data_IF_702764748210
#
_entry.id   IF_702764748210
#
_cell.length_a   1.000
_cell.length_b   1.000
_cell.length_c   1.000
_cell.angle_alpha   90.00
_cell.angle_beta   90.00
_cell.angle_gamma   90.00
#
_symmetry.space_group_name_H-M   'P 1'
#
loop_
_entity.id
_entity.type
_entity.pdbx_description
1 polymer ?
#
# COMPACT_ATOMS: atom_id res chain seq x y z
N UNK A 1 33.30 -6.44 -26.13
CA UNK A 1 32.33 -7.30 -25.87
C UNK A 1 32.89 -8.43 -24.58
N UNK A 2 31.85 -8.41 -23.46
CA UNK A 2 32.34 -9.36 -22.64
C UNK A 2 32.15 -11.13 -23.39
N UNK A 3 33.11 -11.44 -23.85
CA UNK A 3 32.19 -13.31 -23.80
C UNK A 3 32.83 -14.15 -22.70
N UNK A 4 31.90 -14.28 -22.06
CA UNK A 4 31.64 -15.05 -20.93
C UNK A 4 30.92 -16.08 -21.88
N UNK A 5 31.23 -17.70 -21.54
CA UNK A 5 30.67 -18.80 -21.70
C UNK A 5 29.78 -18.68 -20.66
N UNK A 6 28.48 -19.23 -20.82
CA UNK A 6 27.23 -19.63 -19.78
C UNK A 6 27.59 -20.22 -18.73
N UNK A 7 28.54 -21.48 -19.04
CA UNK A 7 28.80 -22.15 -17.67
C UNK A 7 29.91 -21.07 -16.58
N UNK A 8 30.74 -19.91 -17.32
CA UNK A 8 31.22 -18.89 -16.49
C UNK A 8 30.53 -18.09 -15.94
N UNK A 9 29.48 -17.85 -16.46
CA UNK A 9 28.23 -16.89 -15.37
C UNK A 9 27.93 -17.72 -14.59
N UNK A 10 27.94 -18.78 -14.81
CA UNK A 10 27.18 -19.80 -13.54
C UNK A 10 28.04 -20.09 -12.18
N UNK A 11 28.82 -20.58 -12.47
CA UNK A 11 29.93 -20.31 -11.82
C UNK A 11 30.51 -18.98 -11.15
N UNK A 12 30.34 -18.26 -11.64
CA UNK A 12 30.40 -16.71 -10.97
C UNK A 12 29.11 -16.22 -10.07
N UNK A 13 27.44 -16.86 -10.48
CA UNK A 13 27.00 -16.62 -9.78
C UNK A 13 26.53 -17.46 -8.38
N UNK A 14 27.09 -18.88 -9.06
CA UNK A 14 27.36 -19.24 -7.56
C UNK A 14 28.50 -19.01 -6.44
N UNK A 15 29.53 -18.74 -6.99
CA UNK A 15 30.25 -18.06 -5.93
C UNK A 15 30.05 -16.49 -5.34
N UNK A 16 28.79 -16.12 -5.75
CA UNK A 16 28.69 -15.14 -5.48
C UNK A 16 27.96 -15.29 -3.95
N UNK A 17 28.52 -14.22 -3.08
CA UNK A 17 27.54 -14.81 -1.48
C UNK A 17 26.44 -14.17 -1.61
N UNK A 18 25.72 -15.77 -1.44
CA UNK A 18 23.76 -15.43 -1.47
C UNK A 18 24.01 -14.34 -0.60
N UNK A 19 22.53 -13.26 -0.91
CA UNK A 19 22.06 -11.87 -0.42
C UNK A 19 21.38 -12.62 0.76
N UNK A 20 21.66 -14.19 1.11
CA UNK A 20 20.98 -14.57 2.16
C UNK A 20 19.90 -13.76 3.53
N UNK A 21 20.55 -13.03 3.87
CA UNK A 21 19.68 -11.69 4.39
C UNK A 21 18.54 -10.56 3.99
N UNK A 22 18.86 -10.73 2.46
CA UNK A 22 18.00 -9.10 1.92
C UNK A 22 16.49 -9.75 2.04
N UNK A 23 16.33 -10.68 1.39
CA UNK A 23 14.81 -11.70 0.97
C UNK A 23 14.52 -11.72 2.37
N UNK A 24 15.28 -12.80 3.33
CA UNK A 24 14.79 -12.53 4.89
C UNK A 24 14.49 -11.95 5.76
N UNK A 25 15.34 -10.12 5.16
CA UNK A 25 15.26 -9.26 5.90
C UNK A 25 14.00 -8.52 5.78
N UNK A 26 13.76 -8.18 4.59
CA UNK A 26 12.99 -7.71 3.51
C UNK A 26 11.33 -8.46 4.31
N UNK A 27 11.35 -9.48 4.54
CA UNK A 27 10.53 -10.33 4.64
C UNK A 27 9.95 -10.19 6.41
N UNK A 28 11.25 -9.71 6.75
CA UNK A 28 11.11 -9.53 8.59
C UNK A 28 10.37 -7.96 8.85
N UNK A 29 10.76 -6.74 7.88
CA UNK A 29 9.93 -5.64 7.79
C UNK A 29 8.82 -5.53 8.73
N UNK A 30 8.59 -4.78 9.65
CA UNK A 30 7.37 -4.60 10.29
C UNK A 30 7.46 -3.34 10.71
N UNK A 31 6.48 -2.28 9.99
CA UNK A 31 6.50 -0.96 10.37
C UNK A 31 5.25 -0.63 11.50
N UNK A 32 5.66 0.60 12.24
CA UNK A 32 4.75 0.44 13.52
C UNK A 32 4.13 1.56 13.98
N UNK A 33 2.86 1.69 14.26
CA UNK A 33 2.06 3.29 14.82
C UNK A 33 1.45 3.32 15.79
N UNK A 34 0.87 4.16 16.68
CA UNK A 34 0.72 4.03 17.90
C UNK A 34 0.14 4.97 18.01
N UNK A 35 -1.52 5.34 18.91
CA UNK A 35 -1.95 6.70 18.77
C UNK A 35 -3.49 6.27 19.57
N UNK A 36 -3.67 7.30 20.71
CA UNK A 36 -5.69 6.62 20.93
C UNK A 36 -5.58 5.45 21.47
N UNK A 37 -5.00 4.59 22.12
CA UNK A 37 -4.65 3.77 22.68
C UNK A 37 -4.56 2.49 21.37
N UNK A 38 -4.56 2.93 20.07
CA UNK A 38 -4.28 1.98 19.00
C UNK A 38 -3.12 1.63 18.60
N UNK A 39 -2.83 0.33 18.25
CA UNK A 39 -1.37 0.40 17.69
C UNK A 39 -1.67 -0.69 16.85
N UNK A 40 -1.08 -0.26 15.53
CA UNK A 40 -0.60 -0.80 14.33
C UNK A 40 0.68 -1.37 13.84
N UNK A 41 0.36 -2.62 13.56
CA UNK A 41 1.89 -3.25 12.63
C UNK A 41 1.41 -3.62 11.24
N UNK A 42 2.30 -3.48 10.42
CA UNK A 42 2.25 -3.88 9.02
C UNK A 42 3.58 -4.06 8.33
N UNK A 43 3.55 -4.66 7.32
CA UNK A 43 4.32 -5.43 6.86
C UNK A 43 4.43 -4.82 5.42
N UNK A 44 5.72 -5.14 4.39
CA UNK A 44 6.09 -4.30 3.05
C UNK A 44 5.06 -4.34 2.21
N UNK A 45 3.96 -5.21 2.39
CA UNK A 45 2.87 -5.52 1.06
C UNK A 45 2.11 -4.03 1.80
N UNK A 46 2.16 -3.49 3.00
CA UNK A 46 0.80 -2.61 3.29
C UNK A 46 0.03 -3.67 4.19
N UNK A 47 -0.03 -4.55 4.22
CA UNK A 47 -1.13 -5.53 4.93
C UNK A 47 -1.21 -5.38 6.55
N UNK A 48 -1.90 -5.49 6.86
CA UNK A 48 -2.28 -5.14 8.65
C UNK A 48 -1.67 -6.61 8.98
N UNK A 49 -0.47 -7.05 10.07
CA UNK A 49 -0.33 -8.12 10.30
C UNK A 49 -0.25 -8.08 12.33
N UNK A 50 -0.34 -6.58 12.68
CA UNK A 50 -1.46 -6.37 13.92
C UNK A 50 -1.98 -5.72 14.03
N UNK A 51 -3.07 -5.67 15.06
CA UNK A 51 -3.54 -4.71 16.14
C UNK A 51 -4.29 -4.80 17.02
N UNK A 52 -3.63 -4.02 18.07
CA UNK A 52 -3.91 -3.63 19.69
C UNK A 52 -4.83 -2.52 19.10
N UNK A 53 -6.06 -3.17 20.85
CA UNK A 53 -6.60 -1.91 20.50
C UNK A 53 -7.08 -1.83 22.60
N UNK A 54 -7.03 -0.83 22.96
CA UNK A 54 -7.02 -0.75 24.45
C UNK A 54 -8.72 0.11 24.75
N UNK A 55 -8.98 0.43 26.25
CA UNK A 55 -10.32 0.87 26.56
C UNK A 55 -10.44 2.67 25.82
N UNK A 56 -9.64 3.15 25.80
CA UNK A 56 -9.35 3.93 25.06
C UNK A 56 -9.76 4.63 23.59
N UNK A 57 -8.95 3.35 23.01
CA UNK A 57 -9.81 3.27 21.56
C UNK A 57 -11.15 2.84 21.24
N UNK A 58 -11.48 2.04 22.29
CA UNK A 58 -13.31 1.87 22.27
C UNK A 58 -14.24 2.99 22.60
N UNK A 59 -13.67 3.72 23.14
CA UNK A 59 -13.97 4.93 23.56
C UNK A 59 -14.12 5.83 22.46
N UNK A 60 -13.94 5.79 21.63
CA UNK A 60 -13.69 6.49 20.40
C UNK A 60 -14.89 6.54 19.72
N UNK A 61 -15.80 5.32 19.57
CA UNK A 61 -16.63 4.75 18.83
C UNK A 61 -16.22 4.56 17.30
N UNK A 62 -16.97 3.86 16.87
CA UNK A 62 -16.56 2.66 15.10
C UNK A 62 -16.22 4.43 14.50
N UNK A 63 -16.77 5.15 14.13
CA UNK A 63 -16.09 5.94 13.26
C UNK A 63 -14.92 6.52 14.00
N UNK A 64 -14.55 6.52 15.12
CA UNK A 64 -13.64 7.45 15.25
C UNK A 64 -12.35 6.42 15.45
N UNK A 65 -12.47 5.13 15.58
CA UNK A 65 -11.67 4.40 16.38
C UNK A 65 -11.22 4.13 14.02
N UNK A 66 -12.47 4.05 13.46
CA UNK A 66 -11.68 3.72 11.98
C UNK A 66 -10.68 4.97 11.33
N UNK A 67 -10.93 5.79 11.57
CA UNK A 67 -10.35 7.07 11.45
C UNK A 67 -8.63 7.00 12.18
N UNK A 68 -8.85 6.42 13.00
CA UNK A 68 -7.78 6.46 13.75
C UNK A 68 -7.24 5.06 13.54
N UNK A 69 -7.42 4.20 13.07
CA UNK A 69 -6.79 2.85 12.49
C UNK A 69 -6.18 3.03 10.92
N UNK A 70 -6.86 4.07 10.55
CA UNK A 70 -6.69 4.52 8.67
C UNK A 70 -5.17 5.68 8.88
N UNK A 71 -5.39 6.02 9.99
CA UNK A 71 -3.82 7.48 10.30
C UNK A 71 -3.10 6.67 10.60
N UNK A 72 -3.33 6.14 11.66
CA UNK A 72 -2.39 4.66 12.02
C UNK A 72 -1.16 4.14 11.32
N UNK A 73 -2.10 3.54 10.25
CA UNK A 73 -1.58 2.33 9.00
C UNK A 73 -0.76 3.08 7.89
N UNK A 74 -1.52 4.45 7.73
CA UNK A 74 -0.65 5.04 6.63
C UNK A 74 0.78 5.47 7.51
N UNK A 75 0.53 5.75 8.84
CA UNK A 75 1.82 6.00 9.60
C UNK A 75 2.79 5.02 9.59
N UNK A 76 2.24 3.59 9.52
CA UNK A 76 2.69 2.44 10.11
C UNK A 76 3.75 1.98 8.57
N UNK A 77 2.64 2.29 7.72
CA UNK A 77 3.04 2.08 6.16
C UNK A 77 4.71 2.85 6.00
N UNK A 78 4.67 4.37 6.27
CA UNK A 78 5.39 5.25 5.95
C UNK A 78 6.58 4.65 6.76
N UNK A 79 6.60 4.38 7.96
CA UNK A 79 7.82 3.44 8.86
C UNK A 79 8.12 2.10 8.22
N UNK A 80 7.24 1.17 7.44
CA UNK A 80 7.77 -0.09 7.01
C UNK A 80 8.35 -0.04 5.60
N UNK A 81 7.94 1.02 5.06
CA UNK A 81 8.98 2.01 3.71
C UNK A 81 9.89 2.34 3.87
N UNK A 82 10.61 2.80 5.11
CA UNK A 82 12.10 3.67 5.50
C UNK A 82 13.02 2.02 6.49
N UNK A 83 12.36 1.71 6.99
CA UNK A 83 12.57 -0.13 7.39
C UNK A 83 13.23 -0.79 5.98
N UNK A 84 12.36 -1.19 5.14
CA UNK A 84 12.76 -1.36 3.80
C UNK A 84 14.00 -1.04 3.37
N UNK A 85 14.71 0.23 3.34
CA UNK A 85 14.89 0.61 2.51
C UNK A 85 16.67 0.75 3.58
N UNK A 86 16.52 0.78 4.76
CA UNK A 86 17.49 0.33 5.56
C UNK A 86 17.54 -1.00 5.38
N UNK A 87 16.67 -1.80 5.02
CA UNK A 87 17.51 -3.31 4.78
C UNK A 87 18.19 -3.86 3.14
N UNK A 88 17.45 -2.85 2.36
CA UNK A 88 18.50 -2.82 0.73
C UNK A 88 19.66 -1.98 1.01
N UNK A 89 19.87 -1.36 1.85
CA UNK A 89 21.03 -0.28 1.69
C UNK A 89 21.78 -2.42 2.40
N UNK A 90 21.03 -2.39 3.63
CA UNK A 90 22.65 -3.45 4.36
C UNK A 90 22.69 -4.48 3.41
N UNK A 91 21.54 -4.99 2.71
CA UNK A 91 21.97 -6.25 1.85
C UNK A 91 22.24 -6.00 0.77
N UNK A 92 22.54 -4.61 0.13
CA UNK A 92 22.86 -4.25 -1.72
C UNK A 92 23.79 -3.38 -1.09
N UNK A 93 24.13 -2.36 -0.44
CA UNK A 93 25.42 -1.48 -0.18
C UNK A 93 24.25 -0.20 -0.51
N UNK A 94 25.16 1.10 0.14
CA UNK A 94 24.63 1.98 0.14
C UNK A 94 24.33 3.09 -1.52
N UNK A 95 25.20 2.14 -2.82
CA UNK A 95 24.69 2.39 -4.18
C UNK A 95 23.47 1.91 -4.64
N UNK A 96 23.27 0.88 -4.30
CA UNK A 96 21.79 0.65 -4.37
C UNK A 96 20.97 1.16 -4.07
N UNK A 97 21.11 1.28 -2.80
CA UNK A 97 19.64 2.05 -1.92
C UNK A 97 19.78 3.56 -2.67
N UNK A 98 20.46 3.83 -3.10
CA UNK A 98 20.47 5.52 -3.49
C UNK A 98 19.96 5.34 -4.75
N UNK A 99 20.27 4.23 -5.39
CA UNK A 99 19.97 4.48 -6.81
C UNK A 99 17.76 4.38 -6.54
N UNK A 100 17.85 2.82 -5.79
CA UNK A 100 16.46 2.37 -5.29
C UNK A 100 15.87 4.16 -4.92
N UNK A 101 15.77 4.76 -3.74
CA UNK A 101 15.49 6.10 -3.62
C UNK A 101 15.81 7.24 -4.95
N UNK A 102 16.31 7.20 -5.39
CA UNK A 102 16.09 8.35 -6.90
C UNK A 102 15.61 7.91 -7.37
N UNK A 103 15.08 6.28 -8.37
CA UNK A 103 13.87 5.65 -8.79
C UNK A 103 12.62 6.14 -8.14
N UNK A 104 12.34 5.70 -6.66
CA UNK A 104 11.40 5.85 -6.36
C UNK A 104 10.68 7.72 -6.23
N UNK A 105 11.58 8.71 -5.90
CA UNK A 105 11.30 10.02 -6.33
C UNK A 105 11.03 10.32 -8.03
N UNK A 106 11.80 9.79 -8.76
CA UNK A 106 11.12 9.55 -10.48
C UNK A 106 9.90 9.20 -10.83
N UNK A 107 9.57 8.26 -10.01
CA UNK A 107 7.81 7.88 -10.57
C UNK A 107 6.88 8.89 -9.92
N UNK A 108 7.21 9.55 -8.96
CA UNK A 108 6.05 9.96 -7.91
C UNK A 108 5.80 11.30 -8.79
N UNK A 109 6.82 11.47 -10.08
CA UNK A 109 6.59 12.27 -10.81
C UNK A 109 5.35 12.70 -12.40
N UNK A 110 4.85 11.32 -12.27
CA UNK A 110 4.20 10.83 -13.67
C UNK A 110 3.06 10.12 -12.51
N UNK A 111 2.44 10.96 -11.36
CA UNK A 111 0.97 10.50 -11.35
C UNK A 111 0.50 11.82 -12.43
N UNK A 112 -0.27 10.95 -13.58
CA UNK A 112 -1.05 11.47 -14.15
C UNK A 112 -2.32 11.83 -13.71
N UNK A 113 -2.40 13.79 -13.67
CA UNK A 113 -3.71 14.30 -13.24
C UNK A 113 -4.56 13.19 -13.86
N UNK A 114 -5.90 13.21 -13.10
CA UNK A 114 -6.97 12.46 -13.54
C UNK A 114 -7.41 13.83 -14.70
N UNK A 115 -7.81 13.56 -15.91
CA UNK A 115 -8.29 14.21 -17.00
C UNK A 115 -9.39 15.21 -16.63
N UNK A 116 -9.73 16.27 -16.53
CA UNK A 116 -11.03 16.78 -15.46
C UNK A 116 -11.93 16.33 -15.84
N UNK A 117 -12.80 15.86 -15.19
CA UNK A 117 -14.13 14.71 -15.65
C UNK A 117 -15.10 16.29 -16.69
N UNK A 118 -15.48 15.41 -17.98
CA UNK A 118 -16.20 16.45 -18.57
C UNK A 118 -17.37 16.53 -17.53
N UNK A 119 -17.83 17.94 -17.81
CA UNK A 119 -19.17 18.65 -17.13
C UNK A 119 -20.15 17.89 -16.93
N UNK A 120 -20.66 16.84 -15.83
CA UNK A 120 -21.56 16.12 -15.50
C UNK A 120 -22.87 16.64 -16.11
N UNK A 121 -23.07 16.67 -17.63
CA UNK A 121 -24.28 16.82 -18.53
C UNK A 121 -25.46 16.91 -17.36
N UNK A 122 -26.42 17.43 -17.08
CA UNK A 122 -27.39 17.23 -15.90
C UNK A 122 -28.65 16.65 -16.85
N UNK A 123 -28.88 15.42 -15.43
CA UNK A 123 -29.59 14.45 -15.63
C UNK A 123 -31.03 14.97 -15.98
N UNK A 124 -31.48 15.04 -17.18
CA UNK A 124 -32.64 15.83 -16.98
C UNK A 124 -33.53 14.24 -16.92
N UNK A 125 -34.11 14.05 -16.05
CA UNK A 125 -34.85 12.93 -15.86
C UNK A 125 -36.21 13.94 -16.30
N UNK A 126 -36.61 12.95 -18.06
CA UNK A 126 -37.36 13.39 -18.67
C UNK A 126 -38.50 12.61 -18.13
N UNK A 127 -39.76 13.01 -17.58
CA UNK A 127 -41.23 12.52 -17.03
C UNK A 127 -41.46 11.69 -17.92
N UNK A 128 -41.34 11.62 -19.28
CA UNK A 128 -42.28 10.54 -19.84
C UNK A 128 -42.13 9.14 -19.74
N UNK A 129 -41.11 8.43 -19.13
CA UNK A 129 -41.08 7.06 -19.30
C UNK A 129 -41.50 6.27 -17.65
N UNK A 130 -42.42 6.98 -17.00
CA UNK A 130 -43.07 6.06 -16.10
C UNK A 130 -44.70 5.54 -16.17
N UNK A 131 -44.22 4.42 -17.34
CA UNK A 131 -45.60 3.78 -17.73
C UNK A 131 -46.08 2.65 -16.56
N UNK A 132 -46.70 2.67 -15.57
CA UNK A 132 -47.40 1.55 -14.92
C UNK A 132 -48.59 1.48 -15.16
N UNK A 133 -48.96 0.48 -15.52
CA UNK A 133 -50.05 0.26 -16.02
C UNK A 133 -51.21 -0.05 -15.15
N UNK A 134 -52.63 1.13 -15.15
CA UNK A 134 -53.48 0.18 -14.75
C UNK A 134 -54.24 -0.41 -13.60
N UNK A 135 -54.46 -0.39 -11.96
CA UNK A 135 -55.62 -0.30 -11.40
C UNK A 135 -56.30 -1.83 -11.77
N UNK A 136 -55.81 -2.79 -10.28
CA UNK A 136 -57.01 -3.36 -9.70
C UNK A 136 -57.26 -3.37 -8.74
N UNK A 137 -58.20 -2.83 -7.20
CA UNK A 137 -58.35 -2.80 -6.27
C UNK A 137 -59.16 -3.97 -6.01
N UNK A 138 -58.55 -5.06 -5.64
CA UNK A 138 -59.57 -6.06 -4.76
C UNK A 138 -60.09 -6.38 -3.40
N UNK A 139 -60.89 -5.67 -2.85
CA UNK A 139 -60.82 -5.74 -1.26
C UNK A 139 -61.29 -7.12 -0.84
N UNK A 140 -60.76 -7.67 0.28
CA UNK A 140 -61.40 -8.10 1.13
C UNK A 140 -61.12 -8.25 2.39
#
# INVERSE_FOLDING_TARGET
MDERSIDELIEIAEGMPRTNGLAAGLDAVRGTARGEGVSVAVDLQGLLVGLELDDRALALGPAGLAAEISRLSNEAGTDSLRQGMLAIQAGCGAEVAAAVGDYLISIEGEAEQPAPEPPSRPVTWDDEDVHWGSTKKESW
#
